data_IF_997909665222
#
_entry.id   IF_997909665222
#
_cell.length_a   1.000
_cell.length_b   1.000
_cell.length_c   1.000
_cell.angle_alpha   90.00
_cell.angle_beta   90.00
_cell.angle_gamma   90.00
#
_symmetry.space_group_name_H-M   'P 1'
#
loop_
_entity.id
_entity.type
_entity.pdbx_description
1 polymer ?
2 non-polymer ?
3 non-polymer ?
4 water ?
#
# COMPACT_ATOMS: atom_id res chain seq x y z
N UNK A 1 3.04 3.38 21.58
CA UNK A 1 3.61 4.10 20.45
C UNK A 1 2.53 4.34 19.39
N UNK A 2 2.02 5.55 19.22
CA UNK A 2 0.89 5.76 18.31
C UNK A 2 1.22 6.58 17.07
N UNK A 3 2.47 6.93 16.82
CA UNK A 3 2.87 7.77 15.71
C UNK A 3 2.80 6.99 14.40
N UNK A 4 2.38 7.67 13.33
CA UNK A 4 2.37 7.00 12.04
C UNK A 4 2.89 7.93 10.93
N UNK A 5 3.32 7.32 9.85
CA UNK A 5 3.57 7.91 8.55
C UNK A 5 2.53 7.36 7.58
N UNK A 6 1.80 8.23 6.86
CA UNK A 6 0.75 7.67 6.00
C UNK A 6 0.84 8.20 4.57
N UNK A 7 0.38 7.39 3.63
CA UNK A 7 0.16 7.79 2.24
C UNK A 7 -1.25 7.37 1.87
N UNK A 8 -2.10 8.33 1.51
CA UNK A 8 -3.53 8.12 1.42
C UNK A 8 -4.13 8.32 0.02
N UNK A 9 -4.94 7.36 -0.40
CA UNK A 9 -5.59 7.42 -1.69
C UNK A 9 -4.67 7.44 -2.88
N UNK A 10 -3.55 6.72 -2.83
CA UNK A 10 -2.68 6.61 -3.99
C UNK A 10 -3.47 5.88 -5.07
N UNK A 11 -3.40 6.40 -6.31
CA UNK A 11 -4.17 5.73 -7.35
C UNK A 11 -3.27 5.26 -8.49
N UNK A 12 -3.40 4.00 -8.87
CA UNK A 12 -2.65 3.37 -9.94
C UNK A 12 -3.58 2.65 -10.91
N UNK A 13 -3.25 2.76 -12.20
CA UNK A 13 -4.00 1.95 -13.16
C UNK A 13 -3.24 0.62 -13.27
N UNK A 14 -3.91 -0.47 -12.96
CA UNK A 14 -3.35 -1.81 -12.99
C UNK A 14 -4.27 -2.81 -13.65
N UNK A 15 -3.76 -4.02 -13.87
CA UNK A 15 -4.53 -5.08 -14.52
C UNK A 15 -4.71 -6.29 -13.62
N UNK A 16 -4.50 -6.13 -12.31
CA UNK A 16 -4.67 -7.25 -11.39
C UNK A 16 -6.09 -7.77 -11.31
N UNK A 17 -6.21 -9.07 -10.99
CA UNK A 17 -7.54 -9.59 -10.73
C UNK A 17 -7.78 -11.00 -11.21
N UNK A 18 -8.69 -11.64 -10.50
CA UNK A 18 -9.16 -12.99 -10.77
C UNK A 18 -9.68 -13.13 -12.20
N UNK A 19 -10.68 -12.33 -12.56
CA UNK A 19 -11.28 -12.42 -13.89
C UNK A 19 -10.28 -12.05 -14.98
N UNK A 20 -10.28 -12.75 -16.11
CA UNK A 20 -9.31 -12.49 -17.18
C UNK A 20 -9.63 -11.21 -17.93
N UNK A 21 -10.88 -11.00 -18.31
CA UNK A 21 -11.29 -9.76 -18.96
C UNK A 21 -10.93 -8.55 -18.09
N UNK A 22 -10.97 -8.79 -16.78
CA UNK A 22 -10.50 -7.82 -15.79
C UNK A 22 -9.01 -7.54 -15.98
N UNK A 23 -8.22 -8.59 -16.23
CA UNK A 23 -6.79 -8.39 -16.46
C UNK A 23 -6.60 -7.71 -17.82
N UNK A 24 -7.50 -8.05 -18.74
CA UNK A 24 -7.42 -7.44 -20.07
C UNK A 24 -7.56 -5.92 -19.98
N UNK A 25 -8.71 -5.46 -19.53
CA UNK A 25 -9.11 -4.08 -19.43
C UNK A 25 -8.35 -3.27 -18.40
N UNK A 26 -8.19 -3.82 -17.19
CA UNK A 26 -7.55 -3.09 -16.11
C UNK A 26 -8.52 -2.15 -15.40
N UNK A 27 -8.06 -1.45 -14.39
CA UNK A 27 -8.86 -0.52 -13.60
C UNK A 27 -8.00 0.32 -12.69
N UNK A 28 -8.59 1.27 -11.98
CA UNK A 28 -7.86 2.08 -11.02
C UNK A 28 -7.92 1.40 -9.65
N UNK A 29 -6.75 1.32 -9.03
CA UNK A 29 -6.60 0.79 -7.68
C UNK A 29 -6.24 1.95 -6.75
N UNK A 30 -6.91 2.04 -5.61
CA UNK A 30 -6.61 3.08 -4.65
C UNK A 30 -5.88 2.44 -3.48
N UNK A 31 -4.78 3.03 -3.04
CA UNK A 31 -4.02 2.35 -1.98
C UNK A 31 -3.74 3.32 -0.85
N UNK A 32 -4.04 2.85 0.37
CA UNK A 32 -3.65 3.56 1.57
C UNK A 32 -2.52 2.77 2.28
N UNK A 33 -1.49 3.50 2.68
CA UNK A 33 -0.42 2.85 3.43
C UNK A 33 -0.11 3.67 4.67
N UNK A 34 -0.16 2.98 5.80
CA UNK A 34 0.09 3.51 7.12
C UNK A 34 1.21 2.72 7.82
N UNK A 35 2.19 3.48 8.26
CA UNK A 35 3.38 2.92 8.88
C UNK A 35 3.45 3.38 10.33
N UNK A 36 3.59 2.37 11.19
CA UNK A 36 3.81 2.63 12.61
C UNK A 36 5.33 2.75 12.79
N UNK A 37 5.73 4.01 12.93
CA UNK A 37 7.12 4.40 13.07
C UNK A 37 7.21 5.34 14.26
N UNK A 38 8.27 5.23 15.05
CA UNK A 38 8.39 6.17 16.16
C UNK A 38 9.04 7.44 15.64
N UNK A 39 8.31 8.55 15.74
CA UNK A 39 8.73 9.80 15.14
C UNK A 39 9.35 10.79 16.09
N UNK A 40 9.44 10.52 17.40
CA UNK A 40 9.96 11.65 18.19
C UNK A 40 11.43 11.97 17.96
N UNK A 41 12.25 11.07 17.41
CA UNK A 41 13.65 11.41 17.19
C UNK A 41 13.81 12.38 16.02
N UNK A 42 13.23 11.99 14.88
CA UNK A 42 13.20 12.91 13.74
C UNK A 42 12.46 14.18 14.13
N UNK A 43 11.50 14.05 15.06
CA UNK A 43 10.80 15.20 15.62
C UNK A 43 11.75 16.09 16.40
N UNK A 44 12.77 15.45 16.96
CA UNK A 44 13.80 16.13 17.73
C UNK A 44 14.85 16.75 16.81
N UNK A 45 15.41 15.96 15.91
CA UNK A 45 16.51 16.43 15.07
C UNK A 45 16.13 17.12 13.77
N UNK A 46 14.89 17.00 13.32
CA UNK A 46 14.50 17.56 12.02
C UNK A 46 15.45 17.07 10.93
N UNK A 47 15.97 15.86 11.04
CA UNK A 47 16.82 15.22 10.05
C UNK A 47 16.08 14.03 9.45
N UNK A 48 15.99 13.91 8.14
CA UNK A 48 15.14 12.94 7.45
C UNK A 48 15.60 11.50 7.63
N UNK A 49 16.91 11.38 7.85
CA UNK A 49 17.54 10.08 8.09
C UNK A 49 17.00 9.43 9.35
N UNK A 50 16.42 10.22 10.25
CA UNK A 50 15.87 9.67 11.49
C UNK A 50 14.45 9.17 11.29
N UNK A 51 13.92 9.25 10.07
CA UNK A 51 12.52 8.88 9.86
C UNK A 51 12.43 8.15 8.54
N UNK A 52 11.23 7.69 8.13
CA UNK A 52 11.16 6.95 6.86
C UNK A 52 10.69 7.88 5.75
N UNK A 53 11.43 7.98 4.66
CA UNK A 53 11.12 8.92 3.58
C UNK A 53 9.83 8.57 2.88
N UNK A 54 8.79 9.41 2.98
CA UNK A 54 7.52 8.96 2.40
C UNK A 54 7.62 8.94 0.87
N UNK A 55 8.54 9.74 0.34
CA UNK A 55 8.73 9.75 -1.10
C UNK A 55 9.17 8.39 -1.60
N UNK A 56 10.25 7.90 -0.99
CA UNK A 56 10.70 6.56 -1.36
C UNK A 56 9.61 5.53 -1.16
N UNK A 57 8.82 5.70 -0.10
CA UNK A 57 7.77 4.70 0.14
C UNK A 57 6.83 4.63 -1.07
N UNK A 58 6.48 5.80 -1.61
CA UNK A 58 5.52 5.79 -2.71
C UNK A 58 6.05 5.04 -3.92
N UNK A 59 7.34 5.21 -4.25
CA UNK A 59 7.85 4.52 -5.45
C UNK A 59 7.76 3.02 -5.26
N UNK A 60 7.99 2.55 -4.02
CA UNK A 60 7.88 1.12 -3.75
C UNK A 60 6.47 0.64 -4.02
N UNK A 61 5.50 1.41 -3.55
CA UNK A 61 4.11 1.00 -3.68
C UNK A 61 3.74 0.94 -5.16
N UNK A 62 4.08 2.00 -5.88
CA UNK A 62 3.85 2.05 -7.32
C UNK A 62 4.50 0.91 -8.09
N UNK A 63 5.74 0.52 -7.80
CA UNK A 63 6.39 -0.61 -8.45
C UNK A 63 5.50 -1.84 -8.42
N UNK A 64 4.97 -2.10 -7.22
CA UNK A 64 4.12 -3.29 -7.05
C UNK A 64 2.78 -3.09 -7.73
N UNK A 65 2.10 -1.97 -7.48
CA UNK A 65 0.77 -1.79 -8.04
C UNK A 65 0.81 -1.70 -9.55
N UNK A 66 1.89 -1.11 -10.10
CA UNK A 66 1.99 -0.93 -11.54
C UNK A 66 2.91 -2.02 -12.08
N UNK A 67 2.95 -3.13 -11.35
CA UNK A 67 3.73 -4.29 -11.72
C UNK A 67 2.84 -5.42 -12.22
N UNK A 68 3.48 -6.56 -12.46
CA UNK A 68 2.85 -7.74 -13.01
C UNK A 68 1.49 -8.03 -12.40
N UNK A 69 0.53 -8.28 -13.29
CA UNK A 69 -0.83 -8.60 -12.88
C UNK A 69 -0.85 -9.83 -11.98
N UNK A 70 -1.43 -9.66 -10.79
CA UNK A 70 -1.65 -10.79 -9.89
C UNK A 70 -3.15 -11.00 -9.69
N UNK A 71 -3.55 -12.09 -9.04
CA UNK A 71 -4.97 -12.39 -8.89
C UNK A 71 -5.67 -11.57 -7.80
N UNK A 72 -5.10 -11.53 -6.60
CA UNK A 72 -5.80 -11.02 -5.43
C UNK A 72 -5.22 -9.74 -4.83
N UNK A 73 -6.13 -8.92 -4.30
CA UNK A 73 -5.74 -7.76 -3.52
C UNK A 73 -4.95 -8.25 -2.30
N UNK A 74 -5.36 -9.40 -1.77
CA UNK A 74 -4.65 -9.93 -0.59
C UNK A 74 -3.18 -10.10 -0.90
N UNK A 75 -2.86 -10.64 -2.07
CA UNK A 75 -1.50 -10.85 -2.53
C UNK A 75 -0.76 -9.56 -2.84
N UNK A 76 -1.45 -8.59 -3.44
CA UNK A 76 -0.81 -7.32 -3.77
C UNK A 76 -0.35 -6.58 -2.52
N UNK A 77 -1.24 -6.58 -1.53
CA UNK A 77 -0.99 -5.89 -0.28
C UNK A 77 0.12 -6.61 0.49
N UNK A 78 0.12 -7.94 0.37
CA UNK A 78 1.16 -8.72 1.04
C UNK A 78 2.54 -8.35 0.52
N UNK A 79 2.71 -8.21 -0.79
CA UNK A 79 4.01 -7.86 -1.36
C UNK A 79 4.41 -6.43 -1.06
N UNK A 80 3.44 -5.52 -0.95
CA UNK A 80 3.80 -4.18 -0.53
C UNK A 80 4.28 -4.16 0.93
N UNK A 81 3.58 -4.85 1.82
CA UNK A 81 3.95 -4.89 3.23
C UNK A 81 5.34 -5.51 3.42
N UNK A 82 5.67 -6.54 2.65
CA UNK A 82 7.00 -7.13 2.73
C UNK A 82 8.10 -6.16 2.31
N UNK A 83 7.83 -5.65 1.11
CA UNK A 83 8.79 -4.77 0.47
C UNK A 83 9.17 -3.65 1.43
N UNK A 84 8.14 -3.17 2.13
CA UNK A 84 8.34 -2.01 2.99
C UNK A 84 9.01 -2.42 4.29
N UNK A 85 8.54 -3.51 4.88
CA UNK A 85 9.12 -3.92 6.17
C UNK A 85 10.57 -4.35 6.02
N UNK A 86 10.90 -4.96 4.89
CA UNK A 86 12.25 -5.42 4.58
C UNK A 86 13.18 -4.26 4.26
N UNK A 87 12.67 -3.21 3.62
CA UNK A 87 13.47 -2.07 3.24
C UNK A 87 13.74 -1.09 4.38
N UNK A 88 12.83 -1.02 5.36
CA UNK A 88 12.89 -0.03 6.43
C UNK A 88 12.76 -0.64 7.82
N UNK A 89 13.87 -0.76 8.53
CA UNK A 89 14.01 -1.32 9.86
C UNK A 89 13.21 -0.55 10.90
N UNK A 90 13.05 0.74 10.66
CA UNK A 90 12.36 1.65 11.56
C UNK A 90 10.86 1.40 11.62
N UNK A 91 10.34 0.72 10.60
CA UNK A 91 8.90 0.48 10.52
C UNK A 91 8.57 -0.68 11.45
N UNK A 92 7.79 -0.41 12.49
CA UNK A 92 7.38 -1.49 13.39
C UNK A 92 6.24 -2.30 12.79
N UNK A 93 5.42 -1.60 12.00
CA UNK A 93 4.26 -2.31 11.46
C UNK A 93 3.77 -1.59 10.20
N UNK A 94 3.23 -2.39 9.29
CA UNK A 94 2.75 -1.84 8.02
C UNK A 94 1.30 -2.23 7.78
N UNK A 95 0.46 -1.22 7.51
CA UNK A 95 -0.95 -1.47 7.25
C UNK A 95 -1.20 -1.11 5.78
N UNK A 96 -1.86 -1.98 5.05
CA UNK A 96 -2.04 -1.82 3.60
C UNK A 96 -3.50 -2.06 3.26
N UNK A 97 -4.11 -1.03 2.67
CA UNK A 97 -5.51 -1.07 2.30
C UNK A 97 -5.59 -0.84 0.79
N UNK A 98 -6.28 -1.75 0.13
CA UNK A 98 -6.38 -1.66 -1.33
C UNK A 98 -7.86 -1.75 -1.66
N UNK A 99 -8.29 -0.75 -2.44
CA UNK A 99 -9.69 -0.66 -2.79
C UNK A 99 -9.85 -0.66 -4.31
N UNK A 100 -10.87 -1.38 -4.75
CA UNK A 100 -11.38 -1.29 -6.11
C UNK A 100 -12.71 -0.57 -6.01
N UNK A 101 -12.68 0.70 -6.45
CA UNK A 101 -13.96 1.43 -6.46
C UNK A 101 -14.84 0.97 -7.60
N UNK A 102 -14.28 0.39 -8.66
CA UNK A 102 -15.10 0.02 -9.81
C UNK A 102 -14.73 -1.36 -10.36
N UNK A 103 -14.86 -2.42 -9.58
CA UNK A 103 -14.57 -3.80 -10.02
C UNK A 103 -15.74 -4.28 -10.89
N UNK A 104 -15.62 -5.48 -11.49
CA UNK A 104 -16.66 -6.07 -12.36
C UNK A 104 -17.87 -6.60 -11.62
N UNK A 105 -18.38 -5.86 -10.64
CA UNK A 105 -19.55 -6.29 -9.91
C UNK A 105 -20.76 -5.42 -10.21
N UNK A 106 -21.75 -5.99 -10.88
CA UNK A 106 -22.95 -5.21 -11.24
C UNK A 106 -23.70 -4.75 -10.00
N UNK A 107 -23.81 -3.44 -9.84
CA UNK A 107 -24.45 -2.83 -8.70
C UNK A 107 -23.88 -1.44 -8.40
N UNK A 108 -24.38 -0.87 -7.32
CA UNK A 108 -24.12 0.47 -6.84
C UNK A 108 -23.43 0.49 -5.49
N UNK A 109 -22.16 0.89 -5.48
CA UNK A 109 -21.40 0.96 -4.23
C UNK A 109 -20.25 1.94 -4.35
N UNK A 110 -19.56 2.18 -3.24
CA UNK A 110 -18.40 3.05 -3.31
C UNK A 110 -17.11 2.29 -3.50
N UNK A 111 -17.02 1.07 -2.94
CA UNK A 111 -15.77 0.35 -3.22
C UNK A 111 -15.74 -1.01 -2.54
N UNK A 112 -14.76 -1.83 -2.89
CA UNK A 112 -14.62 -3.12 -2.20
C UNK A 112 -13.13 -3.30 -2.08
N UNK A 113 -12.70 -3.95 -0.99
CA UNK A 113 -11.26 -4.11 -0.94
C UNK A 113 -10.91 -4.88 0.32
N UNK A 114 -9.62 -4.87 0.64
CA UNK A 114 -9.16 -5.62 1.82
C UNK A 114 -8.31 -4.70 2.67
N UNK A 115 -8.00 -5.01 3.92
CA UNK A 115 -6.93 -4.26 4.59
C UNK A 115 -6.11 -5.22 5.46
N UNK A 116 -4.78 -5.12 5.41
CA UNK A 116 -3.99 -6.03 6.25
C UNK A 116 -3.02 -5.26 7.14
N UNK A 117 -2.58 -5.88 8.25
CA UNK A 117 -1.61 -5.18 9.10
C UNK A 117 -0.44 -6.14 9.34
N UNK A 118 0.78 -5.73 9.06
CA UNK A 118 1.88 -6.71 9.13
C UNK A 118 3.03 -6.18 9.97
N UNK A 119 3.22 -6.72 11.17
CA UNK A 119 4.34 -6.25 12.00
C UNK A 119 5.68 -6.57 11.37
N UNK A 120 6.68 -5.71 11.50
CA UNK A 120 8.01 -5.98 10.94
C UNK A 120 8.87 -6.75 11.95
N UNK A 121 8.98 -8.06 11.83
CA UNK A 121 9.71 -8.84 12.83
C UNK A 121 11.00 -9.44 12.28
X LIG B 1 -0.32 0.67 11.87
X LIG B 1 -0.22 -0.47 12.51
X LIG B 1 0.46 0.87 10.79
X LIG B 1 -1.30 1.75 12.33
X LIG C 1 -10.02 -10.49 -2.84
X LIG C 1 -9.84 -10.30 -4.25
X LIG C 1 -8.81 -9.88 -4.83
X LIG C 1 -11.07 -10.68 -4.97
X LIG C 1 -10.94 -10.50 -6.33
X LIG C 1 -12.02 -10.82 -7.03
X LIG C 1 -13.33 -11.34 -6.48
X LIG C 1 -13.37 -11.47 -5.08
X LIG C 1 -12.25 -11.15 -4.29
X LIG C 1 -12.34 -11.31 -2.90
X LIG C 1 -11.21 -10.97 -2.23
X LIG C 1 -11.31 -11.12 -0.86
X LIG C 1 -11.86 -10.67 -8.49
X LIG C 1 -10.63 -10.16 -8.90
X LIG C 1 -13.00 -9.99 -9.27
X LIG C 1 -14.22 -10.70 -9.50
X LIG C 1 -13.45 -8.60 -8.71
X LIG C 1 -12.40 -7.67 -8.80
#
# INVERSE_FOLDING_TARGET
MQDTIFLKGMRFYGYHGALSAENEIGQIFKVDVTLKVDLSEAGRTDNVIDTVHYGEVFEEVKSIMEGKAVNLLEHLAERIANRINSQYNRVMETKVRITKENPPIPGHYDGVGIEIVRENK
ACT C O OXT CH3
MPU N2 C1 O11 C10 N9 C8 C7 N6 C5 N4 C3 N13 C16 O21 C26 O22 C28 O24
#
